data_IF_731989893101
#
_entry.id   IF_731989893101
#
_cell.length_a   1.000
_cell.length_b   1.000
_cell.length_c   1.000
_cell.angle_alpha   90.00
_cell.angle_beta   90.00
_cell.angle_gamma   90.00
#
_symmetry.space_group_name_H-M   'P 1'
#
loop_
_entity.id
_entity.type
_entity.pdbx_description
1 polymer ?
#
# COMPACT_ATOMS: atom_id res chain seq x y z
N UNK A 1 7.28 7.68 13.99
CA UNK A 1 8.11 6.59 12.69
C UNK A 1 7.77 4.94 12.79
N UNK A 2 7.39 4.04 11.73
CA UNK A 2 7.21 2.84 11.78
C UNK A 2 8.91 2.12 12.04
N UNK A 3 8.89 1.46 13.05
CA UNK A 3 10.27 0.44 12.53
C UNK A 3 10.26 -1.30 12.64
N UNK A 4 11.06 -1.13 11.75
CA UNK A 4 11.15 -2.94 11.07
C UNK A 4 10.96 -3.08 9.62
N UNK A 5 10.74 -4.04 9.40
CA UNK A 5 10.92 -4.77 7.92
C UNK A 5 10.15 -4.02 7.08
N UNK A 6 8.43 -3.48 7.53
CA UNK A 6 7.30 -2.60 6.64
C UNK A 6 7.20 -1.58 7.13
N UNK A 7 6.60 -0.73 5.82
CA UNK A 7 5.92 0.63 5.76
C UNK A 7 4.80 -0.16 6.08
N UNK A 8 4.19 1.21 7.15
CA UNK A 8 2.71 0.79 7.54
C UNK A 8 2.23 2.50 7.40
N UNK A 9 2.18 3.07 6.16
CA UNK A 9 1.72 4.25 5.74
C UNK A 9 2.50 5.38 5.98
N UNK A 10 3.58 5.64 6.88
CA UNK A 10 4.23 6.78 7.41
C UNK A 10 5.84 6.64 5.96
N UNK A 11 6.20 5.62 5.36
CA UNK A 11 7.02 5.86 3.97
C UNK A 11 6.79 4.69 3.38
N UNK A 12 5.32 4.96 2.65
CA UNK A 12 5.02 4.22 1.97
C UNK A 12 4.91 4.29 0.14
N UNK A 13 5.08 3.31 -0.92
CA UNK A 13 4.33 3.23 -1.77
C UNK A 13 3.20 3.00 -1.95
N UNK A 14 2.46 3.63 -2.17
CA UNK A 14 0.69 3.46 -2.37
C UNK A 14 0.62 3.10 -3.81
N UNK A 15 -0.59 2.55 -3.75
CA UNK A 15 -1.11 2.34 -5.57
C UNK A 15 -2.79 1.83 -5.04
N UNK A 16 -3.16 2.01 -6.45
CA UNK A 16 -4.92 1.35 -6.27
C UNK A 16 -4.89 -0.68 -5.94
N UNK A 17 -5.57 -0.68 -5.85
CA UNK A 17 -5.74 -2.12 -5.65
C UNK A 17 -6.38 -3.30 -6.72
N UNK A 18 -7.07 -1.78 -7.07
CA UNK A 18 -8.38 -2.48 -7.96
C UNK A 18 -8.00 -2.99 -8.98
N UNK A 19 -6.97 -2.64 -9.61
CA UNK A 19 -6.03 -3.08 -11.35
C UNK A 19 -5.41 -3.83 -11.28
N UNK A 20 -5.40 -5.26 -11.97
CA UNK A 20 -4.95 -6.22 -11.60
C UNK A 20 -3.26 -6.02 -12.48
N UNK A 21 -3.29 -5.25 -13.37
CA UNK A 21 -1.93 -4.29 -13.65
C UNK A 21 -0.84 -4.10 -13.07
N UNK A 22 -1.74 -3.28 -11.40
CA UNK A 22 -0.66 -2.65 -10.52
C UNK A 22 0.20 -3.38 -10.01
N UNK A 23 0.76 -4.77 -10.05
CA UNK A 23 1.78 -5.49 -9.35
C UNK A 23 2.47 -5.35 -10.32
N UNK A 24 2.05 -5.38 -11.82
CA UNK A 24 3.29 -5.64 -12.46
C UNK A 24 3.71 -4.15 -12.85
N UNK A 25 3.11 -3.31 -13.29
CA UNK A 25 3.36 -1.63 -12.95
C UNK A 25 4.52 -1.04 -12.07
N UNK A 26 4.31 -1.62 -10.95
CA UNK A 26 5.34 -1.38 -9.75
C UNK A 26 6.80 -1.91 -9.38
N UNK A 27 6.17 -3.30 -10.16
CA UNK A 27 7.16 -4.49 -10.06
C UNK A 27 8.39 -4.05 -11.27
N UNK A 28 7.88 -3.29 -12.74
CA UNK A 28 8.46 -3.12 -14.10
C UNK A 28 8.74 -1.30 -13.39
N UNK A 29 8.36 -0.68 -12.62
CA UNK A 29 8.52 0.73 -12.95
C UNK A 29 9.45 1.66 -11.23
N UNK A 30 9.36 0.37 -10.42
CA UNK A 30 9.80 0.62 -9.22
C UNK A 30 10.50 0.10 -8.16
N UNK A 31 10.12 -1.00 -8.17
CA UNK A 31 10.81 -2.59 -7.25
C UNK A 31 11.70 -3.26 -8.68
N UNK A 32 11.64 -3.73 -9.36
CA UNK A 32 12.13 -3.96 -10.09
C UNK A 32 12.64 -5.66 -9.49
N UNK A 33 11.39 -6.30 -8.88
CA UNK A 33 11.46 -7.45 -8.35
C UNK A 33 10.58 -8.29 -9.36
N UNK A 34 10.65 -9.95 -8.81
CA UNK A 34 10.15 -10.83 -9.58
C UNK A 34 8.80 -10.80 -9.28
N UNK A 35 7.87 -10.91 -10.36
CA UNK A 35 6.31 -10.66 -10.62
C UNK A 35 5.33 -11.43 -9.36
N UNK A 36 5.88 -12.59 -8.78
CA UNK A 36 5.69 -13.45 -8.04
C UNK A 36 5.10 -13.06 -6.58
N UNK A 37 6.23 -11.74 -6.28
CA UNK A 37 5.81 -11.33 -4.93
C UNK A 37 5.03 -10.95 -4.61
N UNK A 38 3.89 -11.17 -4.02
CA UNK A 38 2.77 -10.50 -3.27
C UNK A 38 3.40 -9.08 -2.92
N UNK A 39 2.29 -8.11 -2.69
CA UNK A 39 2.17 -7.01 -2.29
C UNK A 39 0.94 -7.33 -0.99
N UNK A 40 0.88 -6.43 -0.02
CA UNK A 40 0.18 -6.16 0.96
C UNK A 40 -0.82 -4.96 0.61
N UNK A 41 -2.33 -5.60 1.61
CA UNK A 41 -3.42 -4.04 1.69
C UNK A 41 -3.01 -4.05 3.05
N UNK A 42 -3.51 -2.48 3.05
CA UNK A 42 -3.47 -1.33 4.09
C UNK A 42 -5.13 -0.73 3.78
N UNK A 43 -6.00 -1.46 4.98
CA UNK A 43 -7.24 -0.89 4.59
C UNK A 43 -7.92 -0.69 6.46
N UNK A 44 -8.70 0.28 6.27
CA UNK A 44 -9.13 0.42 7.20
C UNK A 44 -9.82 -0.73 8.39
N UNK A 45 -9.54 -0.17 9.88
CA UNK A 45 -10.20 -1.06 10.48
C UNK A 45 -11.77 -1.79 10.59
N UNK A 46 -12.38 -0.98 10.13
CA UNK A 46 -13.92 -0.90 10.18
C UNK A 46 -14.07 -1.86 8.83
N UNK A 47 -13.15 -1.98 8.00
CA UNK A 47 -13.49 -2.29 6.70
C UNK A 47 -12.91 -4.14 7.10
N UNK A 48 -12.41 -4.41 7.87
CA UNK A 48 -11.71 -5.52 8.00
C UNK A 48 -12.65 -7.08 8.27
N UNK A 49 -13.61 -6.81 8.40
CA UNK A 49 -14.74 -7.65 8.30
C UNK A 49 -15.33 -8.35 6.85
N UNK A 50 -15.30 -7.59 6.24
CA UNK A 50 -15.80 -7.25 4.73
C UNK A 50 -14.47 -8.32 3.77
N UNK A 51 -13.18 -7.71 4.29
CA UNK A 51 -12.23 -8.31 3.36
C UNK A 51 -11.37 -10.00 4.04
N UNK A 52 -11.88 -9.58 5.63
CA UNK A 52 -10.79 -10.80 5.95
C UNK A 52 -11.71 -11.11 7.47
N UNK A 53 -12.73 -11.75 7.18
CA UNK A 53 -13.73 -12.05 8.41
C UNK A 53 -12.95 -12.87 9.56
N UNK A 54 -12.35 -14.06 9.60
CA UNK A 54 -11.28 -14.21 9.68
C UNK A 54 -10.13 -14.08 10.54
N UNK A 55 -9.74 -12.89 10.55
CA UNK A 55 -8.68 -12.29 10.72
C UNK A 55 -8.72 -11.74 11.91
N UNK A 56 -7.85 -11.30 12.63
CA UNK A 56 -7.68 -10.51 13.98
C UNK A 56 -7.33 -9.45 13.60
N UNK A 57 -7.46 -7.79 14.25
CA UNK A 57 -6.84 -6.87 14.03
C UNK A 57 -5.08 -7.22 13.72
N UNK A 58 -4.40 -6.76 12.74
CA UNK A 58 -3.33 -6.98 11.99
C UNK A 58 -2.21 -5.67 11.88
N UNK A 59 -2.12 -4.89 12.42
CA UNK A 59 -1.50 -3.54 12.12
C UNK A 59 0.07 -3.43 11.69
N UNK A 60 0.43 -4.78 11.29
CA UNK A 60 1.84 -4.71 11.54
C UNK A 60 2.17 -5.67 9.98
N UNK A 61 1.22 -6.30 8.99
CA UNK A 61 1.49 -6.80 7.78
C UNK A 61 2.46 -7.81 8.15
N UNK A 62 2.24 -8.88 9.31
CA UNK A 62 3.18 -10.03 9.69
C UNK A 62 2.36 -11.54 9.30
N UNK A 63 1.49 -11.50 9.39
CA UNK A 63 0.01 -12.45 9.42
C UNK A 63 -0.43 -13.03 8.17
N UNK A 64 -0.53 -13.55 7.37
CA UNK A 64 -1.69 -13.83 6.09
C UNK A 64 -3.08 -14.83 6.75
N UNK A 65 -4.01 -13.98 5.95
CA UNK A 65 -5.65 -14.43 6.33
C UNK A 65 -6.20 -15.01 4.83
N UNK A 66 -7.14 -15.92 4.77
CA UNK A 66 -7.89 -16.16 3.83
C UNK A 66 -8.65 -14.40 3.83
N UNK A 67 -8.92 -14.27 2.27
CA UNK A 67 -9.51 -12.98 1.55
C UNK A 67 -10.89 -13.35 0.96
N UNK A 68 -11.90 -12.79 1.61
CA UNK A 68 -13.40 -13.14 1.56
C UNK A 68 -13.77 -13.03 -0.01
N UNK A 69 -14.05 -14.53 -0.15
CA UNK A 69 -14.50 -14.89 -1.90
C UNK A 69 -14.81 -13.34 -2.92
N UNK A 70 -15.68 -12.58 -2.40
CA UNK A 70 -16.20 -11.90 -3.21
C UNK A 70 -15.87 -10.28 -3.24
N UNK A 71 -14.46 -10.37 -2.07
CA UNK A 71 -13.59 -9.73 -2.41
C UNK A 71 -12.92 -9.55 -3.17
N UNK A 72 -12.23 -10.49 -3.34
CA UNK A 72 -11.29 -11.06 -3.89
C UNK A 72 -11.16 -10.55 -5.66
N UNK A 73 -11.52 -10.43 -6.48
CA UNK A 73 -11.72 -9.66 -7.71
C UNK A 73 -11.75 -8.07 -7.57
N UNK A 74 -12.52 -7.11 -6.49
CA UNK A 74 -12.60 -6.01 -5.96
C UNK A 74 -10.83 -5.31 -5.65
N UNK A 75 -10.23 -6.46 -5.56
CA UNK A 75 -8.71 -5.83 -4.77
C UNK A 75 -7.46 -7.08 -5.34
N UNK A 76 -7.38 -7.48 -6.75
CA UNK A 76 -6.76 -8.24 -7.38
C UNK A 76 -5.43 -8.17 -6.83
N UNK A 77 -4.82 -6.82 -7.07
CA UNK A 77 -3.55 -6.64 -6.93
C UNK A 77 -2.85 -6.65 -5.30
N UNK A 78 -3.43 -7.31 -4.56
CA UNK A 78 -3.08 -7.20 -3.31
C UNK A 78 -3.54 -8.74 -3.05
N UNK A 79 -4.19 -9.48 -3.56
CA UNK A 79 -4.61 -10.98 -3.02
C UNK A 79 -3.74 -11.84 -3.61
N UNK A 80 -3.02 -12.83 -3.11
CA UNK A 80 -2.46 -13.80 -3.63
C UNK A 80 -2.80 -14.99 -3.75
N UNK A 81 -2.70 -15.51 -4.86
CA UNK A 81 -2.85 -16.84 -5.91
C UNK A 81 -3.73 -18.00 -5.04
N UNK A 82 -3.44 -18.17 -4.32
CA UNK A 82 -4.06 -19.18 -2.89
C UNK A 82 -5.42 -18.58 -2.03
N UNK A 83 -5.83 -16.83 -2.52
CA UNK A 83 -6.44 -16.31 -1.80
C UNK A 83 -6.55 -15.84 -0.66
N UNK A 84 -5.33 -15.61 -0.06
CA UNK A 84 -4.72 -15.35 1.15
C UNK A 84 -4.41 -13.44 0.99
N UNK A 85 -4.43 -12.97 1.96
CA UNK A 85 -3.69 -11.78 1.90
C UNK A 85 -3.05 -11.41 3.18
N UNK A 86 -1.66 -10.72 3.23
CA UNK A 86 -0.85 -9.96 4.33
C UNK A 86 -1.73 -8.65 4.81
N UNK A 87 -2.18 -8.54 5.65
CA UNK A 87 -2.79 -7.03 5.64
C UNK A 87 -2.37 -5.96 6.30
N UNK A 88 -2.22 -4.68 6.79
CA UNK A 88 -2.17 -3.83 7.36
C UNK A 88 -3.83 -3.89 7.87
N UNK A 89 -4.56 -3.56 9.22
CA UNK A 89 -5.25 -3.27 9.39
C UNK A 89 -4.99 -1.54 10.32
N UNK A 90 -5.49 -0.45 9.79
CA UNK A 90 -4.90 0.76 10.17
C UNK A 90 -6.68 1.66 11.17
N UNK A 91 -6.48 1.60 12.01
CA UNK A 91 -7.19 2.32 13.32
C UNK A 91 -6.75 3.71 13.09
N UNK A 92 -8.22 4.61 12.94
CA UNK A 92 -8.11 6.04 13.20
C UNK A 92 -7.60 7.06 14.52
N UNK A 93 -7.61 6.14 15.53
CA UNK A 93 -6.44 6.61 16.80
C UNK A 93 -4.96 6.52 16.66
N UNK A 94 -4.63 5.72 15.73
CA UNK A 94 -3.51 5.62 16.07
C UNK A 94 -2.72 5.96 14.51
N UNK A 95 -3.34 6.24 13.75
CA UNK A 95 -2.71 7.00 12.44
C UNK A 95 -4.07 7.52 11.52
N UNK A 96 -4.09 8.90 12.24
CA UNK A 96 -5.37 9.20 11.55
C UNK A 96 -5.45 9.53 10.13
N UNK A 97 -4.13 10.57 9.74
CA UNK A 97 -4.00 10.73 8.40
C UNK A 97 -3.94 9.53 7.19
N UNK A 98 -3.22 8.54 7.47
CA UNK A 98 -3.32 7.12 6.93
C UNK A 98 -4.65 6.79 6.41
N UNK A 99 -5.51 6.70 7.85
CA UNK A 99 -7.14 6.21 7.79
C UNK A 99 -7.60 7.11 6.74
N UNK A 100 -7.69 8.65 7.53
CA UNK A 100 -8.06 9.01 6.26
C UNK A 100 -8.13 9.38 4.59
N UNK A 101 -6.86 8.96 4.35
CA UNK A 101 -6.39 8.91 3.33
C UNK A 101 -7.16 7.38 2.87
N UNK A 102 -6.64 6.24 2.88
CA UNK A 102 -8.06 4.99 2.89
C UNK A 102 -9.03 4.88 2.76
N UNK A 103 -9.46 5.98 3.94
CA UNK A 103 -11.09 6.23 4.25
C UNK A 103 -11.64 7.23 2.36
N UNK A 104 -10.86 8.47 2.59
CA UNK A 104 -11.16 9.01 0.99
C UNK A 104 -10.70 8.24 -0.19
N UNK A 105 -10.04 7.59 -0.54
CA UNK A 105 -9.88 6.58 -1.40
C UNK A 105 -11.57 5.43 -1.35
N UNK A 106 -11.66 4.90 -0.30
CA UNK A 106 -13.03 4.04 -0.37
C UNK A 106 -14.35 5.03 -0.44
N UNK A 107 -14.19 6.21 -0.50
CA UNK A 107 -15.92 6.75 -1.00
C UNK A 107 -15.55 7.59 -2.08
N UNK A 108 -14.12 7.05 -2.86
CA UNK A 108 -14.15 7.62 -3.98
C UNK A 108 -14.46 6.12 -4.89
N UNK A 109 -13.85 5.44 -4.32
CA UNK A 109 -14.02 4.27 -5.14
C UNK A 109 -14.67 2.62 -4.95
N UNK A 110 -15.25 2.83 -3.28
CA UNK A 110 -16.21 1.88 -3.30
C UNK A 110 -14.77 0.98 -1.53
N UNK A 111 -13.77 0.81 -2.18
CA UNK A 111 -12.80 0.05 -1.15
C UNK A 111 -12.14 0.90 -0.54
N UNK A 112 -12.26 0.72 0.76
CA UNK A 112 -11.15 1.62 1.55
C UNK A 112 -10.01 0.59 1.65
N UNK A 113 -9.50 0.36 1.06
CA UNK A 113 -8.03 -0.44 1.36
C UNK A 113 -7.02 0.22 -0.03
N UNK A 114 -5.65 -0.11 0.33
CA UNK A 114 -4.76 0.64 -0.89
C UNK A 114 -3.65 -0.85 -0.83
N UNK A 115 -2.90 -0.77 -2.05
CA UNK A 115 -1.75 -1.46 -1.91
C UNK A 115 -0.66 -0.85 -1.26
N UNK A 116 -0.07 -1.14 -0.45
CA UNK A 116 0.98 -0.70 0.29
C UNK A 116 2.26 -1.23 0.14
N UNK A 117 3.39 -0.67 0.07
CA UNK A 117 4.54 -1.27 0.22
C UNK A 117 5.69 -0.58 0.52
N UNK A 118 7.18 -1.03 0.90
CA UNK A 118 8.17 -0.26 1.15
C UNK A 118 8.32 0.88 0.68
N UNK A 119 8.83 2.06 1.17
CA UNK A 119 9.02 3.32 0.05
C UNK A 119 10.56 2.93 0.18
N UNK A 120 11.19 2.14 -0.95
CA UNK A 120 12.47 2.17 -1.61
C UNK A 120 12.70 1.61 -2.83
N UNK A 121 13.87 1.98 -3.63
CA UNK A 121 14.10 1.02 -4.65
C UNK A 121 14.70 -0.02 -4.79
N UNK A 122 15.36 -1.13 -5.50
CA UNK A 122 15.60 -2.07 -5.14
C UNK A 122 17.11 -2.20 -4.80
N UNK A 123 17.26 -3.07 -4.23
CA UNK A 123 19.04 -2.82 -2.96
C UNK A 123 18.96 -1.70 -2.15
N UNK A 124 17.73 -0.89 -1.78
CA UNK A 124 17.86 -0.04 -0.79
C UNK A 124 17.30 -0.19 0.40
N UNK A 125 17.53 0.51 1.81
CA UNK A 125 16.83 0.55 2.81
C UNK A 125 15.25 1.36 2.63
N UNK A 126 14.29 1.41 3.36
CA UNK A 126 13.43 2.29 3.70
C UNK A 126 14.46 3.49 3.99
N UNK A 127 13.49 4.62 3.53
CA UNK A 127 13.89 5.63 3.30
C UNK A 127 13.85 6.47 4.61
N UNK A 128 14.76 7.33 4.97
CA UNK A 128 14.79 7.93 6.69
C UNK A 128 14.18 9.01 6.64
N UNK A 129 14.91 10.02 6.11
CA UNK A 129 14.66 11.04 5.87
C UNK A 129 13.94 12.18 4.47
N UNK A 130 13.83 13.41 4.49
CA UNK A 130 13.04 14.10 3.14
C UNK A 130 14.05 14.25 1.77
N UNK A 131 15.99 13.78 2.39
CA UNK A 131 16.40 13.73 1.36
C UNK A 131 16.32 12.58 0.59
N UNK A 132 16.11 11.71 1.56
CA UNK A 132 16.37 10.25 0.70
C UNK A 132 15.00 9.96 0.13
N UNK A 133 13.82 10.20 0.83
CA UNK A 133 12.83 10.57 -0.05
C UNK A 133 12.33 10.98 -1.55
N UNK A 134 12.89 12.59 -1.15
CA UNK A 134 13.26 13.29 -2.58
C UNK A 134 13.98 12.75 -4.23
N UNK A 135 15.49 12.00 -3.21
CA UNK A 135 16.37 10.91 -4.57
C UNK A 135 15.26 9.56 -4.52
N UNK A 136 14.91 8.93 -3.67
CA UNK A 136 14.45 8.00 -4.26
C UNK A 136 13.44 8.05 -4.94
N UNK A 137 12.07 9.15 -4.69
CA UNK A 137 11.36 9.24 -5.99
C UNK A 137 11.53 9.91 -7.49
N UNK A 138 12.84 10.81 -7.70
CA UNK A 138 13.48 10.73 -8.46
C UNK A 138 14.45 9.76 -9.33
N UNK A 139 14.57 8.88 -8.65
CA UNK A 139 15.54 7.66 -9.53
C UNK A 139 14.15 6.83 -9.87
N UNK A 140 12.88 6.71 -8.75
CA UNK A 140 12.25 5.84 -8.99
C UNK A 140 10.81 6.21 -10.21
N UNK A 141 10.49 5.28 -10.31
CA UNK A 141 9.27 5.12 -11.37
C UNK A 141 7.68 6.25 -10.88
N UNK A 142 7.78 6.68 -9.90
CA UNK A 142 6.22 7.01 -8.93
C UNK A 142 6.36 8.36 -9.57
N UNK A 143 4.86 8.55 -9.90
CA UNK A 143 4.39 9.43 -10.19
C UNK A 143 4.26 10.78 -9.37
N UNK A 144 4.06 10.83 -8.09
CA UNK A 144 3.47 12.01 -6.74
C UNK A 144 4.50 11.36 -6.13
N UNK A 145 5.37 12.28 -4.94
CA UNK A 145 5.36 11.98 -3.50
C UNK A 145 4.44 13.28 -2.43
N UNK A 146 3.67 12.57 -1.42
CA UNK A 146 3.01 13.28 -0.55
C UNK A 146 4.47 13.33 0.38
N UNK A 147 5.45 14.70 1.11
CA UNK A 147 6.01 14.77 1.86
C UNK A 147 5.40 16.09 2.97
N UNK A 148 4.74 15.18 4.06
CA UNK A 148 4.14 16.30 5.12
C UNK A 148 3.06 16.97 4.13
N UNK A 149 2.73 18.33 4.29
CA UNK A 149 1.66 19.05 3.71
C UNK A 149 1.99 19.08 2.31
N UNK A 150 3.25 18.67 1.60
CA UNK A 150 3.63 18.48 0.42
C UNK A 150 3.49 17.81 -0.76
N UNK A 151 3.14 18.19 -1.89
CA UNK A 151 2.52 17.43 -2.69
C UNK A 151 4.09 17.59 -3.93
N UNK A 152 4.48 16.59 -4.10
CA UNK A 152 5.47 16.95 -5.63
C UNK A 152 4.96 16.09 -6.57
N UNK A 153 4.88 16.57 -8.18
CA UNK A 153 4.56 15.82 -8.99
C UNK A 153 5.64 15.54 -9.86
N UNK A 154 5.63 14.32 -10.88
CA UNK A 154 7.05 14.69 -12.38
C UNK A 154 5.64 15.46 -13.06
N UNK A 155 6.91 16.17 -14.29
CA UNK A 155 6.26 16.75 -15.38
C UNK A 155 5.77 15.51 -16.09
N UNK A 156 4.22 15.33 -16.82
CA UNK A 156 3.71 14.78 -16.91
C UNK A 156 3.34 13.74 -16.34
N UNK A 157 3.08 13.40 -14.95
CA UNK A 157 2.17 12.79 -14.11
C UNK A 157 1.10 12.71 -14.44
N UNK A 158 0.22 11.71 -14.10
CA UNK A 158 -1.29 11.46 -14.46
C UNK A 158 -1.64 12.41 -12.91
N UNK A 159 -3.14 12.43 -13.45
CA UNK A 159 -4.08 13.62 -12.05
C UNK A 159 -4.94 12.66 -11.28
#
# INVERSE_FOLDING_TARGET
>A
MESGPRALGGRSILMSPLDPGARETLNARVKFREAFRPFCPSLIAEARERYLPASRPEPFMVTSFEVAPEQRDRIPAVVHVDGTARPQTVERGTDPLFWQLIDSFGRITGEPVVLNTSFNVRGEPIVCDPLDAIRCFYSGGMDHLLLGPFLVSKPGAPG
#
